data_IF_150269501493
#
_entry.id   IF_150269501493
#
_cell.length_a   1.000
_cell.length_b   1.000
_cell.length_c   1.000
_cell.angle_alpha   90.00
_cell.angle_beta   90.00
_cell.angle_gamma   90.00
#
_symmetry.space_group_name_H-M   'P 1'
#
loop_
_entity.id
_entity.type
_entity.pdbx_description
1 polymer ?
#
# COMPACT_ATOMS: atom_id res chain seq x y z
N UNK A 1 24.45 8.49 -14.19
CA UNK A 1 24.10 9.67 -14.21
C UNK A 1 22.66 9.67 -13.24
N UNK A 2 22.19 11.10 -12.81
CA UNK A 2 20.82 11.15 -12.57
C UNK A 2 19.92 10.14 -12.52
N UNK A 3 18.87 9.72 -11.68
CA UNK A 3 17.55 8.89 -12.17
C UNK A 3 16.49 9.69 -13.05
N UNK A 4 15.88 9.20 -13.86
CA UNK A 4 15.11 9.69 -14.97
C UNK A 4 13.66 8.59 -15.55
N UNK A 5 12.71 9.11 -14.43
CA UNK A 5 11.68 8.61 -15.05
C UNK A 5 11.32 8.00 -16.90
N UNK A 6 10.97 6.88 -17.03
CA UNK A 6 10.65 6.54 -18.15
C UNK A 6 9.35 6.72 -18.94
N UNK A 7 8.15 6.84 -18.06
CA UNK A 7 6.87 6.72 -18.34
C UNK A 7 6.46 5.20 -18.91
N UNK A 8 6.84 4.42 -18.75
CA UNK A 8 6.75 2.91 -19.01
C UNK A 8 5.73 2.71 -18.18
N UNK A 9 5.51 2.59 -16.87
CA UNK A 9 4.42 2.79 -15.92
C UNK A 9 3.08 3.42 -16.69
N UNK A 10 3.00 4.82 -16.73
CA UNK A 10 1.45 5.20 -17.18
C UNK A 10 1.64 4.91 -18.58
N UNK A 11 2.12 4.38 -19.14
CA UNK A 11 1.69 3.31 -20.98
C UNK A 11 0.94 2.03 -20.79
N UNK A 12 1.22 1.47 -19.54
CA UNK A 12 0.66 0.55 -18.99
C UNK A 12 -0.74 0.40 -18.16
N UNK A 13 -0.92 2.07 -17.72
CA UNK A 13 -1.60 2.45 -17.05
C UNK A 13 -3.04 3.06 -17.72
N UNK A 14 -2.45 3.44 -19.12
CA UNK A 14 -3.62 3.97 -20.32
C UNK A 14 -3.87 2.96 -20.74
N UNK A 15 -3.26 1.79 -20.99
CA UNK A 15 -4.09 0.87 -21.86
C UNK A 15 -4.68 -0.06 -20.72
N UNK A 16 -4.74 0.05 -19.73
CA UNK A 16 -5.85 -0.43 -18.58
C UNK A 16 -7.05 0.17 -18.85
N UNK A 17 -6.61 1.71 -18.75
CA UNK A 17 -8.22 2.18 -18.76
C UNK A 17 -9.32 2.16 -20.08
N UNK A 18 -8.27 1.57 -21.05
CA UNK A 18 -9.30 1.07 -22.27
C UNK A 18 -10.26 -0.34 -21.91
N UNK A 19 -9.51 -0.81 -20.86
CA UNK A 19 -10.35 -1.99 -20.40
C UNK A 19 -11.52 -1.75 -19.57
N UNK A 20 -11.50 -0.34 -18.70
CA UNK A 20 -12.66 0.00 -17.32
C UNK A 20 -14.27 0.00 -18.68
N UNK A 21 -14.93 -0.08 -17.91
CA UNK A 21 -16.10 0.15 -17.82
C UNK A 21 -16.86 1.61 -17.03
N UNK A 22 -17.52 2.29 -17.56
CA UNK A 22 -18.09 4.03 -17.59
C UNK A 22 -17.80 3.67 -15.66
N UNK A 23 -18.27 2.66 -15.11
CA UNK A 23 -18.39 2.88 -13.21
C UNK A 23 -16.96 2.32 -12.87
N UNK A 24 -16.58 2.04 -13.96
CA UNK A 24 -15.07 1.58 -13.16
C UNK A 24 -13.89 2.58 -12.72
N UNK A 25 -13.46 2.50 -12.12
CA UNK A 25 -12.27 3.30 -11.45
C UNK A 25 -10.67 2.59 -11.74
N UNK A 26 -10.13 3.41 -12.17
CA UNK A 26 -8.51 2.82 -12.31
C UNK A 26 -7.67 3.08 -10.45
N UNK A 27 -6.99 1.94 -10.13
CA UNK A 27 -5.92 1.93 -9.26
C UNK A 27 -5.07 1.73 -9.79
N UNK A 28 -3.86 2.44 -9.32
CA UNK A 28 -2.20 2.35 -9.72
C UNK A 28 -1.69 1.81 -8.27
N UNK A 29 -0.48 1.20 -9.27
CA UNK A 29 0.46 0.65 -7.94
C UNK A 29 1.41 0.54 -8.30
N UNK A 30 2.83 0.82 -7.22
CA UNK A 30 4.08 1.76 -7.73
C UNK A 30 5.06 0.91 -6.41
N UNK A 31 6.06 0.58 -6.09
CA UNK A 31 6.73 -0.09 -5.05
C UNK A 31 6.44 1.47 -4.37
N UNK A 32 7.32 1.29 -3.31
CA UNK A 32 7.50 2.75 -2.76
C UNK A 32 8.71 3.22 -2.38
N UNK A 33 9.08 4.22 -2.29
CA UNK A 33 9.76 4.82 -2.33
C UNK A 33 11.69 4.20 -1.67
N UNK A 34 10.99 3.72 -0.21
CA UNK A 34 11.67 2.90 0.67
C UNK A 34 12.63 1.30 0.16
N UNK A 35 11.40 0.37 -0.38
CA UNK A 35 11.34 -0.95 -0.86
C UNK A 35 12.12 -0.37 -2.10
N UNK A 36 11.82 0.60 -2.92
CA UNK A 36 12.77 0.51 -4.17
C UNK A 36 14.27 0.95 -3.60
N UNK A 37 14.34 1.55 -3.07
CA UNK A 37 15.86 2.17 -2.15
C UNK A 37 16.82 1.17 -2.16
N UNK A 38 15.51 0.37 -1.18
CA UNK A 38 16.72 -0.76 -0.50
C UNK A 38 17.02 -1.89 -1.50
N UNK A 39 15.79 -2.25 -2.30
CA UNK A 39 16.34 -3.10 -3.31
C UNK A 39 17.33 -2.64 -4.72
N UNK A 40 17.71 -1.29 -4.76
CA UNK A 40 18.42 -0.50 -5.35
C UNK A 40 19.51 -0.64 -5.26
N UNK A 41 21.02 -0.09 -5.98
CA UNK A 41 22.07 -0.34 -6.02
C UNK A 41 22.73 1.30 -6.32
N UNK A 42 23.56 2.07 -5.49
CA UNK A 42 23.43 3.32 -5.93
C UNK A 42 25.06 3.14 -6.22
N UNK A 43 24.80 3.40 -7.38
CA UNK A 43 26.61 3.66 -8.20
C UNK A 43 26.91 5.38 -8.64
N UNK A 44 26.16 5.90 -8.01
CA UNK A 44 26.57 7.21 -8.66
C UNK A 44 26.22 8.20 -7.27
N UNK A 45 24.87 8.32 -6.21
CA UNK A 45 24.82 9.70 -4.93
C UNK A 45 26.29 9.34 -4.68
N UNK A 46 26.63 8.24 -3.85
CA UNK A 46 27.22 8.09 -2.71
C UNK A 46 27.11 8.50 -1.47
N UNK A 47 25.82 9.04 -1.69
CA UNK A 47 25.14 9.53 -0.09
C UNK A 47 23.59 9.10 0.03
N UNK A 48 23.24 8.03 1.03
CA UNK A 48 22.57 7.03 1.13
C UNK A 48 20.77 7.70 0.79
N UNK A 49 21.01 9.24 1.89
CA UNK A 49 20.03 9.84 1.62
C UNK A 49 19.90 10.98 0.52
N UNK A 50 20.72 11.56 -0.38
CA UNK A 50 20.93 11.88 -1.53
C UNK A 50 20.07 10.72 -2.20
N UNK A 51 20.44 9.66 -1.97
CA UNK A 51 20.14 8.34 -3.28
C UNK A 51 18.02 8.44 -2.84
N UNK A 52 18.03 7.95 -1.50
CA UNK A 52 16.50 7.55 -1.08
C UNK A 52 15.92 9.32 -1.72
N UNK A 53 15.90 10.43 -1.36
CA UNK A 53 15.42 11.26 -2.20
C UNK A 53 15.51 11.68 -3.72
N UNK A 54 16.55 10.87 -4.52
CA UNK A 54 16.05 10.89 -5.98
C UNK A 54 15.19 9.58 -6.41
N UNK A 55 15.20 8.58 -5.37
CA UNK A 55 14.19 7.82 -6.05
C UNK A 55 12.71 8.10 -5.80
N UNK A 56 12.43 9.24 -4.29
CA UNK A 56 11.50 9.75 -4.20
C UNK A 56 10.87 10.54 -5.08
N UNK A 57 12.04 11.44 -5.90
CA UNK A 57 11.81 11.97 -7.08
C UNK A 57 11.53 11.19 -8.97
N UNK A 58 12.13 10.11 -8.42
CA UNK A 58 11.98 9.24 -9.69
C UNK A 58 10.40 8.85 -9.64
N UNK A 59 9.78 8.38 -8.60
CA UNK A 59 9.01 7.97 -8.49
C UNK A 59 7.51 8.90 -8.80
N UNK A 60 7.99 10.23 -7.96
CA UNK A 60 7.04 11.42 -8.31
C UNK A 60 7.15 11.91 -9.84
N UNK A 61 8.38 11.88 -10.37
CA UNK A 61 7.82 11.84 -11.93
C UNK A 61 7.46 10.46 -12.31
N UNK A 62 7.18 9.13 -12.32
CA UNK A 62 6.76 8.42 -12.89
C UNK A 62 4.72 8.71 -12.65
N UNK A 63 4.42 9.03 -11.36
CA UNK A 63 3.18 9.21 -10.92
C UNK A 63 2.83 10.73 -11.28
N UNK A 64 3.21 11.79 -11.83
CA UNK A 64 2.73 12.62 -12.53
C UNK A 64 2.51 12.56 -14.24
N UNK A 65 2.92 11.54 -14.75
CA UNK A 65 2.60 11.32 -16.01
C UNK A 65 1.50 10.03 -16.19
N UNK A 66 0.81 9.59 -15.12
CA UNK A 66 -0.23 8.62 -14.68
C UNK A 66 -1.16 9.39 -15.78
N UNK A 67 -2.06 8.57 -16.15
CA UNK A 67 -4.04 8.88 -16.05
C UNK A 67 -4.30 8.91 -14.80
N UNK A 68 -6.05 9.50 -15.30
CA UNK A 68 -6.72 9.93 -14.23
C UNK A 68 -7.14 8.13 -13.55
N UNK A 69 -6.80 8.11 -12.25
CA UNK A 69 -6.65 7.16 -11.49
C UNK A 69 -7.61 7.40 -9.79
N UNK A 70 -8.17 6.87 -9.12
CA UNK A 70 -8.98 6.84 -7.83
C UNK A 70 -8.22 6.52 -6.90
N UNK A 71 -7.13 5.30 -6.89
CA UNK A 71 -5.94 4.57 -5.99
C UNK A 71 -4.74 5.22 -6.38
N UNK A 72 -4.06 4.86 -6.08
CA UNK A 72 -2.25 5.15 -5.53
C UNK A 72 -1.59 4.13 -4.96
N UNK A 73 -1.79 3.13 -4.85
CA UNK A 73 -1.02 1.85 -4.10
C UNK A 73 0.81 2.39 -3.70
N UNK A 74 1.03 2.65 -2.69
CA UNK A 74 2.75 2.54 -2.77
C UNK A 74 3.04 1.50 -1.54
N UNK A 75 4.01 0.53 -2.39
CA UNK A 75 3.75 -0.82 -1.72
C UNK A 75 5.30 -1.06 -0.75
N UNK A 76 5.23 -1.32 0.28
CA UNK A 76 6.33 -0.96 0.98
C UNK A 76 6.98 -2.23 1.95
N UNK A 77 7.00 -2.99 1.21
CA UNK A 77 7.79 -4.85 2.42
C UNK A 77 9.14 -4.59 2.56
N UNK A 78 9.90 -3.71 2.38
CA UNK A 78 11.11 -3.69 2.57
C UNK A 78 11.07 -2.80 4.25
N UNK A 79 9.95 -1.82 4.51
CA UNK A 79 10.02 -1.20 6.00
C UNK A 79 9.68 -2.40 6.63
N UNK A 80 8.91 -3.94 6.78
CA UNK A 80 8.85 -4.69 7.32
C UNK A 80 9.87 -5.68 6.91
N UNK A 81 11.10 -6.01 6.54
CA UNK A 81 11.96 -7.09 6.05
C UNK A 81 13.43 -6.77 6.17
N UNK A 82 13.60 -5.24 6.44
CA UNK A 82 14.56 -4.65 6.08
C UNK A 82 14.61 -3.03 7.07
N UNK A 83 13.77 -3.46 7.73
CA UNK A 83 13.84 -1.91 8.86
C UNK A 83 14.68 -0.78 8.35
N UNK A 84 14.46 1.03 7.82
CA UNK A 84 15.37 1.52 8.00
C UNK A 84 16.39 2.03 9.09
N UNK A 85 17.13 2.48 9.26
CA UNK A 85 18.22 3.66 10.19
C UNK A 85 17.20 4.12 11.01
N UNK A 86 17.78 5.31 11.86
CA UNK A 86 16.82 6.40 12.86
C UNK A 86 17.38 7.26 11.53
N UNK A 87 18.19 7.54 10.51
CA UNK A 87 18.53 8.62 9.34
C UNK A 87 17.13 8.42 8.17
N UNK A 88 17.02 7.28 8.02
CA UNK A 88 15.93 7.14 7.02
C UNK A 88 14.70 7.39 7.70
N UNK A 89 14.40 6.66 8.31
CA UNK A 89 13.18 6.89 9.20
C UNK A 89 12.79 8.24 9.52
N UNK A 90 13.52 9.33 9.66
CA UNK A 90 13.30 11.01 10.05
C UNK A 90 13.23 11.15 8.31
N UNK A 91 13.08 10.48 7.27
CA UNK A 91 13.13 10.94 5.76
C UNK A 91 12.07 10.73 4.84
N UNK A 92 11.33 9.42 6.36
CA UNK A 92 9.99 8.42 5.16
C UNK A 92 9.19 8.81 4.80
N UNK A 93 8.67 9.87 5.35
CA UNK A 93 7.07 11.08 5.55
C UNK A 93 7.69 11.39 4.38
N UNK A 94 8.41 12.32 4.31
CA UNK A 94 9.02 13.44 3.24
C UNK A 94 9.33 12.93 2.00
N UNK A 95 9.53 11.44 1.99
CA UNK A 95 9.64 10.81 0.79
C UNK A 95 8.80 9.69 0.28
N UNK A 96 7.78 9.85 1.13
CA UNK A 96 5.74 9.63 0.62
C UNK A 96 5.49 10.68 -0.15
N UNK A 97 5.35 11.74 0.27
CA UNK A 97 5.13 12.96 0.55
C UNK A 97 5.16 13.56 -0.74
N UNK A 98 6.71 13.39 -1.44
CA UNK A 98 7.14 13.66 -2.60
C UNK A 98 6.87 12.93 -4.20
N UNK A 99 6.37 11.44 -3.73
CA UNK A 99 5.04 10.87 -4.12
C UNK A 99 3.97 11.35 -4.58
N UNK A 100 2.99 11.59 -3.39
CA UNK A 100 2.02 11.63 -3.14
C UNK A 100 1.56 12.83 -3.27
N UNK A 101 2.27 13.37 -3.20
CA UNK A 101 2.00 15.53 -3.95
C UNK A 101 1.93 15.40 -5.74
N UNK A 102 2.22 14.15 -6.21
CA UNK A 102 2.10 14.22 -7.94
C UNK A 102 0.90 14.09 -8.36
N UNK A 103 -0.32 13.26 -6.86
CA UNK A 103 -1.78 13.04 -7.72
C UNK A 103 -2.48 13.99 -6.94
N UNK A 104 -3.69 13.84 -7.39
CA UNK A 104 -5.06 13.93 -6.92
C UNK A 104 -6.19 12.97 -5.64
N UNK A 105 -5.61 11.69 -5.98
CA UNK A 105 -5.85 10.20 -5.65
C UNK A 105 -5.73 9.95 -4.35
N UNK A 106 -6.57 9.06 -3.89
CA UNK A 106 -6.34 8.43 -2.77
C UNK A 106 -4.89 7.52 -2.16
N UNK A 107 -3.96 8.09 -1.79
CA UNK A 107 -2.60 7.19 -1.43
C UNK A 107 -2.69 6.50 -0.39
N UNK A 108 -2.52 5.19 -0.75
CA UNK A 108 -1.96 4.25 0.34
C UNK A 108 -0.60 3.93 0.29
N UNK A 109 -0.35 3.58 1.63
CA UNK A 109 0.65 3.07 1.65
C UNK A 109 0.69 1.73 2.36
N UNK A 110 0.96 0.48 1.41
CA UNK A 110 0.71 -0.66 1.72
C UNK A 110 2.14 -1.39 2.57
N UNK A 111 2.02 -2.10 3.76
CA UNK A 111 2.98 -2.84 4.00
C UNK A 111 2.79 -4.09 3.89
N UNK A 112 3.52 -5.42 4.19
CA UNK A 112 3.27 -6.52 4.20
C UNK A 112 4.50 -7.41 4.11
N UNK A 113 4.31 -8.42 4.69
CA UNK A 113 5.35 -9.96 5.77
C UNK A 113 5.12 -9.62 7.36
N UNK A 114 4.33 -8.35 7.61
CA UNK A 114 4.42 -8.22 9.02
C UNK A 114 3.76 -6.60 9.53
N UNK A 115 4.20 -6.58 10.88
CA UNK A 115 4.04 -5.48 11.21
C UNK A 115 5.34 -4.73 11.52
N UNK A 116 5.27 -3.51 11.14
CA UNK A 116 6.52 -1.90 11.47
C UNK A 116 6.48 -2.43 12.57
N UNK A 117 8.61 -1.94 12.85
CA UNK A 117 8.50 -1.43 14.27
C UNK A 117 8.15 0.16 14.33
N UNK A 118 7.77 0.09 16.15
CA UNK A 118 7.05 1.30 16.50
C UNK A 118 7.59 2.37 15.90
N UNK A 119 9.07 2.91 15.53
CA UNK A 119 9.57 3.87 15.19
C UNK A 119 9.32 4.27 13.84
N UNK A 120 9.27 3.24 12.84
CA UNK A 120 9.08 3.31 11.65
C UNK A 120 7.73 3.86 11.29
N UNK A 121 7.11 2.69 12.02
CA UNK A 121 5.09 3.41 11.61
C UNK A 121 4.66 4.52 12.52
N UNK A 122 5.33 5.14 13.47
CA UNK A 122 5.75 6.74 14.17
C UNK A 122 5.99 7.65 13.32
N UNK A 123 7.05 7.20 12.47
CA UNK A 123 7.13 8.48 11.28
C UNK A 123 6.18 7.98 10.03
N UNK A 124 6.27 7.04 9.27
CA UNK A 124 5.10 7.24 8.56
C UNK A 124 3.76 7.60 8.65
N UNK A 125 3.17 7.47 10.25
CA UNK A 125 2.08 8.18 10.59
C UNK A 125 2.23 9.57 10.06
N UNK A 126 3.42 10.73 10.39
CA UNK A 126 3.45 11.69 9.95
C UNK A 126 3.29 12.33 8.10
N UNK A 127 3.48 10.99 7.01
CA UNK A 127 3.20 10.79 6.05
C UNK A 127 1.71 11.93 5.87
N UNK A 128 1.86 12.41 4.62
CA UNK A 128 0.26 12.60 4.10
C UNK A 128 -1.12 12.22 3.08
N UNK A 129 -0.61 10.88 3.65
CA UNK A 129 -1.51 9.82 3.00
C UNK A 129 -2.70 9.52 3.57
N UNK A 130 -3.99 9.03 2.30
CA UNK A 130 -5.38 8.87 2.79
C UNK A 130 -4.84 7.54 3.75
N UNK A 131 -4.45 6.08 3.68
CA UNK A 131 -4.36 5.19 4.38
C UNK A 131 -3.44 4.50 4.49
N UNK A 132 -2.57 4.03 5.57
CA UNK A 132 -2.06 3.14 5.58
C UNK A 132 -2.41 1.62 5.59
N UNK A 133 -1.58 0.84 5.13
CA UNK A 133 -2.28 -0.84 4.68
C UNK A 133 -1.47 -1.48 6.04
N UNK A 134 -2.22 -2.47 6.02
CA UNK A 134 -1.86 -3.59 7.37
C UNK A 134 -2.40 -4.71 7.05
N UNK A 135 -1.36 -6.06 7.09
CA UNK A 135 -1.67 -7.29 6.35
C UNK A 135 -2.09 -8.10 8.31
N UNK A 136 -2.93 -8.86 7.52
CA UNK A 136 -4.29 -9.02 8.16
C UNK A 136 -3.98 -11.04 8.22
N UNK A 137 -3.03 -11.19 7.47
CA UNK A 137 -2.95 -12.54 6.80
C UNK A 137 -1.60 -13.43 7.41
N UNK A 138 -0.48 -12.92 6.95
CA UNK A 138 0.72 -13.10 7.69
C UNK A 138 1.78 -12.67 8.60
N UNK A 139 0.96 -11.17 8.87
CA UNK A 139 1.82 -10.54 10.20
C UNK A 139 1.48 -10.63 11.69
N UNK A 140 1.58 -10.39 12.16
CA UNK A 140 1.37 -10.56 14.02
C UNK A 140 0.86 -9.54 13.99
N UNK A 141 -0.68 -9.73 14.39
CA UNK A 141 -1.62 -9.06 14.63
C UNK A 141 -1.39 -8.06 15.99
N UNK A 142 -1.02 -8.38 16.81
CA UNK A 142 -0.43 -8.04 18.09
C UNK A 142 0.18 -6.66 17.73
N UNK A 143 1.20 -6.64 17.18
CA UNK A 143 2.63 -6.04 17.15
C UNK A 143 1.61 -4.44 16.63
N UNK A 144 0.37 -4.87 15.03
CA UNK A 144 -0.51 -4.04 14.50
C UNK A 144 -0.70 -3.33 15.44
N UNK A 145 -1.73 -3.85 15.91
CA UNK A 145 -2.43 -3.40 17.11
C UNK A 145 -2.12 -2.57 18.03
N UNK A 146 -0.81 -2.78 18.61
CA UNK A 146 0.43 -2.01 19.53
C UNK A 146 0.68 -0.58 19.19
N UNK A 147 1.31 -0.64 17.96
CA UNK A 147 1.37 0.71 16.89
C UNK A 147 -0.02 1.18 16.76
N UNK A 148 -1.07 0.58 16.37
CA UNK A 148 -1.91 1.84 16.66
C UNK A 148 -2.66 1.93 17.81
N UNK A 149 -2.55 1.46 18.74
CA UNK A 149 -2.98 1.94 20.16
C UNK A 149 -2.18 2.88 20.56
N UNK A 150 -1.08 3.14 20.19
CA UNK A 150 0.10 3.74 20.54
C UNK A 150 0.05 5.33 20.01
N UNK A 151 -0.02 4.87 18.44
CA UNK A 151 0.39 6.45 17.31
C UNK A 151 -1.09 6.54 16.65
N UNK A 152 -2.42 5.74 16.82
CA UNK A 152 -3.35 6.17 15.94
C UNK A 152 -2.84 5.55 14.69
N UNK A 153 -3.98 5.75 13.93
CA UNK A 153 -4.36 5.10 12.46
C UNK A 153 -4.54 6.89 12.00
N UNK A 154 -4.66 6.79 9.89
CA UNK A 154 -5.67 7.60 9.46
C UNK A 154 -6.98 6.92 9.51
N UNK A 155 -7.85 8.13 9.11
CA UNK A 155 -9.22 8.22 9.12
C UNK A 155 -9.59 7.18 8.46
N UNK A 156 -8.78 6.95 7.01
CA UNK A 156 -8.38 5.35 5.98
C UNK A 156 -7.56 4.45 6.71
N UNK A 157 -8.12 3.13 6.59
CA UNK A 157 -7.22 2.33 6.56
C UNK A 157 -7.57 1.10 5.40
N UNK A 158 -6.21 0.47 4.90
CA UNK A 158 -6.27 -0.50 4.08
C UNK A 158 -5.81 -1.77 4.79
N UNK A 159 -6.72 -2.78 4.08
CA UNK A 159 -6.75 -4.10 4.68
C UNK A 159 -6.15 -4.94 4.31
N UNK A 160 -5.21 -6.13 4.03
CA UNK A 160 -4.83 -6.84 3.27
C UNK A 160 -5.45 -8.11 4.07
N UNK A 161 -6.40 -8.54 3.33
CA UNK A 161 -7.71 -9.81 4.16
C UNK A 161 -7.49 -11.15 3.20
N UNK A 162 -7.02 -11.23 2.00
CA UNK A 162 -6.42 -11.97 1.61
C UNK A 162 -5.14 -12.53 1.05
N UNK A 163 -4.83 -13.75 0.94
CA UNK A 163 -3.40 -14.42 0.91
C UNK A 163 -3.18 -14.46 -0.67
N UNK A 164 -2.28 -12.95 -0.92
CA UNK A 164 -1.66 -12.85 -2.23
C UNK A 164 -0.72 -14.07 -2.84
N UNK A 165 -0.10 -15.06 -1.99
CA UNK A 165 0.87 -15.90 -2.28
C UNK A 165 0.07 -17.74 -2.14
N UNK A 166 -1.03 -17.93 -1.58
CA UNK A 166 -1.56 -18.72 -1.61
C UNK A 166 -2.24 -18.93 -2.26
N UNK A 167 -3.05 -20.42 -2.99
CA UNK A 167 -3.59 -20.65 -4.06
C UNK A 167 -5.15 -21.11 -3.55
N UNK A 168 -5.28 -21.42 -2.33
CA UNK A 168 -6.90 -21.19 -1.47
C UNK A 168 -6.77 -20.28 -1.81
N UNK A 169 -8.57 -19.82 -2.19
CA UNK A 169 -9.22 -18.68 -2.09
C UNK A 169 -10.48 -18.96 -0.73
N UNK A 170 -10.24 -18.06 0.00
CA UNK A 170 -10.66 -17.73 1.29
C UNK A 170 -12.25 -17.40 0.50
N UNK A 171 -13.29 -17.58 1.45
CA UNK A 171 -14.74 -17.43 1.37
C UNK A 171 -15.03 -15.72 1.62
N UNK A 172 -15.75 -15.08 0.94
CA UNK A 172 -16.52 -14.28 1.78
C UNK A 172 -16.29 -13.67 2.82
N UNK A 173 -17.12 -14.72 4.12
CA UNK A 173 -17.35 -14.73 5.00
C UNK A 173 -16.14 -14.88 5.94
N UNK A 174 -14.77 -15.79 5.31
CA UNK A 174 -13.61 -15.44 5.95
C UNK A 174 -12.90 -14.30 6.00
N UNK A 175 -13.59 -13.44 5.21
CA UNK A 175 -12.54 -12.43 4.79
C UNK A 175 -13.36 -10.90 5.77
N UNK A 176 -14.92 -11.20 5.53
CA UNK A 176 -15.74 -10.88 6.64
C UNK A 176 -15.33 -10.58 7.52
N UNK A 177 -15.22 -11.79 8.40
CA UNK A 177 -14.49 -12.15 9.60
C UNK A 177 -13.16 -11.24 9.99
N UNK A 178 -12.41 -11.17 9.05
CA UNK A 178 -11.01 -10.15 9.19
C UNK A 178 -11.03 -9.38 9.63
N UNK A 179 -12.36 -8.61 8.42
CA UNK A 179 -12.66 -7.06 8.83
C UNK A 179 -13.58 -6.56 10.32
N UNK A 180 -14.45 -7.60 10.42
CA UNK A 180 -14.98 -7.51 11.50
C UNK A 180 -14.28 -7.28 12.77
N UNK A 181 -13.00 -8.17 12.64
CA UNK A 181 -12.19 -8.78 13.51
C UNK A 181 -11.55 -7.28 14.03
N UNK A 182 -10.45 -6.78 12.85
CA UNK A 182 -9.92 -5.23 12.60
C UNK A 182 -10.49 -4.38 13.23
N UNK A 183 -12.13 -3.98 13.18
CA UNK A 183 -12.76 -3.06 13.41
C UNK A 183 -13.25 -2.82 14.95
N UNK A 184 -13.32 -4.17 15.34
CA UNK A 184 -13.83 -4.68 17.26
C UNK A 184 -12.64 -4.59 18.10
N UNK A 185 -11.20 -4.53 17.18
CA UNK A 185 -10.64 -4.14 18.12
C UNK A 185 -10.00 -2.73 18.28
N UNK A 186 -10.23 -2.23 17.51
CA UNK A 186 -10.18 -0.25 17.42
C UNK A 186 -11.26 0.50 17.66
N UNK A 187 -12.05 0.29 18.87
CA UNK A 187 -13.53 0.88 18.97
C UNK A 187 -13.86 1.94 18.80
N UNK A 188 -13.01 2.82 19.23
CA UNK A 188 -12.78 4.20 19.25
C UNK A 188 -12.44 5.14 17.86
N UNK A 189 -12.30 4.39 16.95
CA UNK A 189 -12.12 5.04 15.55
C UNK A 189 -13.22 4.70 14.48
N UNK A 190 -14.10 5.16 14.02
CA UNK A 190 -14.97 4.98 13.16
C UNK A 190 -14.31 5.62 11.40
N UNK A 191 -13.94 4.23 10.75
CA UNK A 191 -12.75 4.65 9.35
C UNK A 191 -14.10 5.62 8.18
N UNK A 192 -13.28 6.18 7.77
CA UNK A 192 -14.42 7.31 6.38
C UNK A 192 -14.57 5.80 5.49
N UNK A 193 -13.01 5.34 5.20
CA UNK A 193 -13.10 4.43 3.84
C UNK A 193 -12.32 3.11 4.55
N UNK A 194 -12.64 2.02 4.06
CA UNK A 194 -12.02 0.73 4.27
C UNK A 194 -11.56 -0.21 2.52
N UNK A 195 -10.30 -0.01 2.38
CA UNK A 195 -9.62 -0.41 1.31
C UNK A 195 -9.41 -2.06 1.11
N UNK A 196 -9.89 -2.52 0.88
CA UNK A 196 -9.74 -3.56 1.24
C UNK A 196 -8.79 -4.61 -0.36
N UNK A 197 -7.61 -5.11 0.01
CA UNK A 197 -7.27 -6.00 -1.01
C UNK A 197 -6.12 -7.52 -0.95
N UNK A 198 -5.34 -7.78 -1.43
CA UNK A 198 -4.60 -9.12 -0.95
C UNK A 198 -3.93 -8.68 0.09
N UNK A 199 -3.07 -9.46 0.88
CA UNK A 199 -1.59 -9.19 1.82
C UNK A 199 -0.71 -8.79 1.48
N UNK A 200 -0.36 -9.09 -0.04
CA UNK A 200 1.05 -9.10 -0.48
C UNK A 200 0.37 -8.92 -2.24
N UNK A 201 1.27 -8.85 -2.63
CA UNK A 201 1.21 -8.95 -4.55
C UNK A 201 1.06 -10.31 -4.58
N UNK A 202 -0.34 -10.51 -6.14
CA UNK A 202 -0.99 -11.61 -5.97
C UNK A 202 0.04 -12.18 -7.77
N UNK A 203 1.35 -11.86 -7.51
CA UNK A 203 1.60 -11.97 -8.69
C UNK A 203 2.53 -13.52 -9.40
N UNK A 204 2.52 -14.50 -8.20
CA UNK A 204 2.80 -16.06 -8.47
C UNK A 204 1.43 -17.09 -8.11
N UNK A 205 -0.09 -16.21 -8.33
CA UNK A 205 -0.99 -16.92 -8.13
C UNK A 205 -1.27 -17.17 -10.24
N UNK A 206 -1.75 -18.36 -10.33
CA UNK A 206 -2.24 -18.71 -11.34
C UNK A 206 -3.63 -17.73 -11.81
N UNK A 207 -3.64 -17.42 -12.71
CA UNK A 207 -4.64 -16.12 -13.38
C UNK A 207 -6.10 -16.33 -12.90
N UNK A 208 -6.73 -17.67 -12.94
CA UNK A 208 -7.89 -18.21 -12.23
C UNK A 208 -8.15 -18.11 -11.02
N UNK A 209 -6.86 -18.27 -10.27
CA UNK A 209 -6.97 -18.38 -8.48
C UNK A 209 -6.96 -16.72 -8.27
N UNK A 210 -6.21 -15.91 -9.16
CA UNK A 210 -6.07 -14.35 -8.89
C UNK A 210 -7.47 -13.83 -9.08
N UNK A 211 -8.46 -14.45 -10.37
CA UNK A 211 -9.46 -13.88 -10.55
C UNK A 211 -10.21 -14.28 -9.38
N UNK A 212 -10.21 -15.60 -9.33
CA UNK A 212 -11.43 -16.07 -7.21
C UNK A 212 -11.22 -14.94 -6.59
N UNK A 213 -10.38 -15.28 -5.85
CA UNK A 213 -9.74 -14.39 -5.16
C UNK A 213 -10.55 -12.40 -5.20
N UNK A 214 -9.78 -11.90 -6.25
CA UNK A 214 -10.47 -10.46 -6.60
C UNK A 214 -11.69 -10.96 -6.07
N UNK A 215 -12.69 -11.61 -6.61
CA UNK A 215 -14.20 -11.91 -7.25
C UNK A 215 -14.78 -12.19 -5.22
N UNK A 216 -13.80 -12.63 -4.56
CA UNK A 216 -14.43 -13.33 -2.78
C UNK A 216 -14.03 -11.84 -2.56
N UNK A 217 -13.09 -10.48 -2.57
CA UNK A 217 -12.51 -9.51 -2.00
C UNK A 217 -13.58 -8.40 -2.04
N UNK A 218 -13.91 -8.46 -3.86
CA UNK A 218 -15.12 -7.23 -3.67
C UNK A 218 -16.47 -8.43 -2.95
N UNK A 219 -17.28 -9.29 -3.72
CA UNK A 219 -18.16 -9.43 -2.74
C UNK A 219 -17.98 -9.53 -1.06
N UNK A 220 -16.60 -9.46 -0.08
CA UNK A 220 -16.67 -8.64 1.11
C UNK A 220 -17.33 -7.62 1.03
N UNK A 221 -16.47 -6.54 0.34
CA UNK A 221 -16.62 -5.54 -0.17
C UNK A 221 -18.05 -4.73 0.01
N UNK A 222 -19.27 -5.73 -0.78
CA UNK A 222 -20.66 -5.60 -0.87
C UNK A 222 -21.46 -6.08 0.41
N UNK A 223 -20.65 -6.48 0.97
CA UNK A 223 -21.60 -6.80 2.03
C UNK A 223 -21.48 -5.67 3.18
N UNK A 224 -20.22 -5.06 3.50
CA UNK A 224 -19.88 -3.97 4.44
C UNK A 224 -20.78 -2.87 3.81
N UNK A 225 -20.94 -2.49 2.41
CA UNK A 225 -22.07 -1.76 2.57
C UNK A 225 -23.34 -1.30 2.40
N UNK A 226 -23.73 -2.11 2.74
CA UNK A 226 -24.96 -2.73 3.36
C UNK A 226 -25.77 -2.79 4.49
N UNK A 227 -24.73 -2.95 5.35
CA UNK A 227 -24.60 -2.93 6.65
C UNK A 227 -24.21 -1.30 7.35
N UNK A 228 -23.74 -0.63 6.99
CA UNK A 228 -23.40 0.76 6.85
C UNK A 228 -24.14 1.84 6.79
#
# INVERSE_FOLDING_TARGET
GDLTFSGDVAGELEAATELLNEDDALQATLPGPYSLFDLATDDHYGDEADFFAAIADFLGGEVEAFPDHETLYLLEPSLVEHAPDEDLQERLADAVDTVASQTDADVVVHTYFGALDEKTYAHLMDADVEALGFDLVAGDREDTLSNITEFGTKDAAALGIADGQNTLVESAETLDERVAWFEDQIPVQEFDRLYLSTNTEPFYLPVNKHREKLAAIAAAAAEEEVTA
#
